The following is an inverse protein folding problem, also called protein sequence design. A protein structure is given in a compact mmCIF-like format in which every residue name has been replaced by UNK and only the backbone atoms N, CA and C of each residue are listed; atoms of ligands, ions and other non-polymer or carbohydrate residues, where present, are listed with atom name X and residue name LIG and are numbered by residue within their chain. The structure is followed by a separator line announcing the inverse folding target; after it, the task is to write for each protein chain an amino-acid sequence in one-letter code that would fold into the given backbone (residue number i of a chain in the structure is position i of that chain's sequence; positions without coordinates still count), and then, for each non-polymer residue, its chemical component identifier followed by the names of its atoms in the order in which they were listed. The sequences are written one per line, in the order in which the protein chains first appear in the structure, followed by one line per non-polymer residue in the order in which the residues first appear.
data_IF_682710832640
#
_entry.id   IF_682710832640
#
_cell.length_a   1.000
_cell.length_b   1.000
_cell.length_c   1.000
_cell.angle_alpha   90.00
_cell.angle_beta   90.00
_cell.angle_gamma   90.00
#
_symmetry.space_group_name_H-M   'P 1'
#
loop_
_entity.id
_entity.type
_entity.pdbx_description
1 polymer ?
#
# COMPACT_ATOMS: atom_id res chain seq x y z
N UNK A 1 -2.06 -18.00 -16.75
CA UNK A 1 -2.30 -16.82 -16.30
C UNK A 1 -1.28 -15.59 -16.62
N UNK A 2 -0.03 -15.20 -17.30
CA UNK A 2 0.02 -14.50 -18.29
C UNK A 2 -0.63 -13.75 -18.87
N UNK A 3 -1.45 -14.95 -20.42
CA UNK A 3 -2.14 -14.99 -20.59
C UNK A 3 -3.53 -13.68 -20.22
N UNK A 4 -3.50 -13.53 -18.79
CA UNK A 4 -4.94 -12.72 -18.46
C UNK A 4 -4.47 -11.13 -18.37
N UNK A 5 -2.93 -11.14 -18.53
CA UNK A 5 -2.20 -9.76 -18.64
C UNK A 5 -1.92 -9.18 -19.79
N UNK A 6 -2.35 -8.83 -20.64
CA UNK A 6 -1.98 -7.88 -22.07
C UNK A 6 -0.66 -7.12 -21.94
N UNK A 7 -0.49 -6.64 -21.11
CA UNK A 7 0.69 -5.88 -21.19
C UNK A 7 2.19 -7.01 -21.55
N UNK A 8 2.13 -7.99 -21.03
CA UNK A 8 2.95 -8.92 -20.69
C UNK A 8 3.34 -9.88 -22.03
N UNK A 9 2.53 -9.61 -22.70
CA UNK A 9 2.42 -10.09 -24.35
C UNK A 9 3.80 -9.22 -25.12
N UNK A 10 4.04 -8.45 -24.86
CA UNK A 10 5.04 -7.34 -25.57
C UNK A 10 5.47 -6.71 -24.64
N UNK A 11 6.28 -7.28 -23.25
CA UNK A 11 6.95 -6.30 -22.89
C UNK A 11 7.81 -7.29 -21.49
N UNK A 12 8.79 -6.89 -20.70
CA UNK A 12 9.61 -7.77 -19.76
C UNK A 12 8.88 -6.67 -18.41
N UNK A 13 7.84 -6.84 -17.41
CA UNK A 13 7.28 -6.19 -16.97
C UNK A 13 7.54 -6.51 -15.17
N UNK A 14 8.71 -5.63 -15.07
CA UNK A 14 9.13 -5.70 -13.64
C UNK A 14 9.33 -4.70 -12.73
N UNK A 15 8.32 -3.98 -12.68
CA UNK A 15 7.66 -2.61 -11.88
C UNK A 15 6.88 -2.44 -11.04
N UNK A 16 6.31 -3.79 -10.76
CA UNK A 16 4.70 -3.97 -9.84
C UNK A 16 4.77 -3.10 -8.02
N UNK A 17 6.56 -2.96 -7.88
CA UNK A 17 6.29 -2.16 -6.88
C UNK A 17 5.92 -0.80 -6.94
N UNK A 18 5.67 -0.03 -8.42
CA UNK A 18 5.14 1.51 -8.77
C UNK A 18 3.92 1.08 -9.49
N UNK A 19 3.88 0.54 -10.19
CA UNK A 19 2.18 0.00 -11.07
C UNK A 19 1.87 -1.31 -11.61
N UNK A 20 1.24 -2.36 -11.17
CA UNK A 20 1.06 -4.03 -11.27
C UNK A 20 0.34 -3.81 -12.69
N UNK A 21 0.51 -4.87 -13.47
CA UNK A 21 0.42 -4.91 -14.61
C UNK A 21 -1.64 -5.24 -14.43
N UNK A 22 -2.30 -4.40 -15.54
CA UNK A 22 -4.12 -4.48 -15.56
C UNK A 22 -4.04 -6.02 -15.56
N UNK A 23 -4.96 -6.77 -14.91
CA UNK A 23 -5.34 -8.31 -15.63
C UNK A 23 -6.63 -7.65 -17.02
N UNK A 24 -6.59 -8.59 -17.80
CA UNK A 24 -7.94 -8.43 -18.67
C UNK A 24 -9.72 -8.07 -18.09
N UNK A 25 -10.14 -9.05 -17.39
CA UNK A 25 -10.94 -8.67 -16.62
C UNK A 25 -11.38 -7.05 -15.79
N UNK A 26 -10.61 -6.14 -15.70
CA UNK A 26 -10.39 -4.71 -15.65
C UNK A 26 -11.20 -4.09 -16.56
N UNK A 27 -10.97 -4.45 -17.57
CA UNK A 27 -11.78 -4.13 -18.79
C UNK A 27 -13.09 -4.66 -18.51
N UNK A 28 -13.36 -5.83 -18.44
CA UNK A 28 -14.89 -6.02 -18.53
C UNK A 28 -15.59 -5.52 -17.33
N UNK A 29 -15.02 -5.23 -16.43
CA UNK A 29 -15.43 -4.37 -15.54
C UNK A 29 -15.88 -2.87 -15.44
N UNK A 30 -14.87 -2.08 -16.25
CA UNK A 30 -15.03 -1.06 -16.56
C UNK A 30 -16.60 -1.19 -17.95
N UNK A 31 -16.45 -2.06 -18.55
CA UNK A 31 -17.66 -2.13 -19.76
C UNK A 31 -18.98 -2.41 -19.11
N UNK A 32 -18.75 -3.38 -17.69
CA UNK A 32 -20.28 -3.39 -16.61
C UNK A 32 -20.26 -2.42 -16.11
N UNK A 33 -19.48 -1.44 -15.81
CA UNK A 33 -19.99 -0.16 -15.14
C UNK A 33 -20.60 0.79 -15.75
N UNK A 34 -20.08 0.82 -17.43
CA UNK A 34 -20.52 1.40 -18.08
C UNK A 34 -22.52 1.02 -18.80
N UNK A 35 -22.25 0.05 -18.80
CA UNK A 35 -23.48 -0.89 -19.68
C UNK A 35 -24.68 -0.13 -18.18
N UNK A 36 -24.51 -0.47 -17.16
CA UNK A 36 -25.11 -0.52 -15.60
C UNK A 36 -25.43 0.89 -15.75
N UNK A 37 -24.96 1.89 -16.03
CA UNK A 37 -24.97 3.27 -16.15
C UNK A 37 -25.76 3.44 -17.30
N UNK A 38 -25.35 3.27 -18.26
CA UNK A 38 -26.04 3.32 -19.61
C UNK A 38 -27.51 2.95 -19.39
N UNK A 39 -27.69 1.53 -19.54
CA UNK A 39 -28.81 1.10 -19.30
C UNK A 39 -29.83 1.53 -18.16
N UNK A 40 -29.49 1.39 -16.80
CA UNK A 40 -30.18 1.29 -15.63
C UNK A 40 -30.47 3.18 -15.01
N UNK A 41 -29.60 3.85 -15.35
CA UNK A 41 -29.12 5.50 -14.82
C UNK A 41 -29.19 5.78 -13.71
N UNK A 42 -29.85 5.88 -12.69
CA UNK A 42 -29.86 5.85 -11.01
C UNK A 42 -30.34 4.55 -10.16
N UNK A 43 -31.14 3.41 -10.92
CA UNK A 43 -30.96 2.41 -10.86
C UNK A 43 -29.56 1.29 -10.65
N UNK A 44 -28.94 1.67 -10.92
CA UNK A 44 -27.50 1.15 -11.00
C UNK A 44 -26.56 1.19 -9.72
N UNK A 45 -27.16 2.18 -9.15
CA UNK A 45 -26.79 2.52 -7.76
C UNK A 45 -27.25 0.81 -6.85
N UNK A 46 -28.36 0.18 -7.57
CA UNK A 46 -28.54 -1.21 -6.57
C UNK A 46 -27.56 -2.49 -6.85
N UNK A 47 -27.10 -2.57 -7.93
CA UNK A 47 -25.81 -3.36 -8.25
C UNK A 47 -24.68 -2.90 -7.42
N UNK A 48 -24.26 -1.81 -7.43
CA UNK A 48 -23.03 -1.25 -7.54
C UNK A 48 -22.93 -1.36 -5.70
N UNK A 49 -23.44 -0.90 -5.07
CA UNK A 49 -23.30 -0.80 -3.67
C UNK A 49 -22.95 -2.06 -3.08
N UNK A 50 -23.36 -3.27 -3.09
CA UNK A 50 -23.51 -4.91 -2.80
C UNK A 50 -21.96 -5.10 -3.22
N UNK A 51 -21.49 -4.81 -4.77
CA UNK A 51 -19.96 -4.91 -4.74
C UNK A 51 -18.68 -3.77 -3.80
N UNK A 52 -19.58 -2.87 -3.66
CA UNK A 52 -18.47 -2.18 -2.55
C UNK A 52 -18.24 -3.37 -1.43
N UNK A 53 -19.03 -3.79 -0.85
CA UNK A 53 -18.93 -4.50 0.50
C UNK A 53 -17.83 -5.94 -0.02
N UNK A 54 -18.29 -6.68 -1.05
CA UNK A 54 -17.74 -7.46 -1.33
C UNK A 54 -16.23 -7.21 -1.83
N UNK A 55 -15.64 -6.09 -2.45
CA UNK A 55 -14.42 -5.71 -2.55
C UNK A 55 -13.79 -5.22 -1.01
N UNK A 56 -14.68 -4.74 -0.12
CA UNK A 56 -14.21 -4.75 0.73
C UNK A 56 -13.74 -6.04 2.48
N UNK A 57 -14.88 -6.79 1.99
CA UNK A 57 -13.94 -8.30 2.01
C UNK A 57 -12.97 -9.07 1.52
N UNK A 58 -13.05 -8.80 0.38
CA UNK A 58 -11.55 -9.20 -0.56
C UNK A 58 -10.55 -8.72 0.41
N UNK A 59 -10.34 -7.68 0.49
CA UNK A 59 -9.35 -7.03 0.75
C UNK A 59 -8.80 -7.02 2.64
N UNK A 60 -10.31 -7.64 3.11
CA UNK A 60 -9.90 -7.47 4.84
C UNK A 60 -9.25 -9.10 4.88
N UNK A 61 -9.94 -9.91 4.06
CA UNK A 61 -9.15 -11.26 3.92
C UNK A 61 -7.95 -11.73 3.45
N UNK A 62 -7.17 -10.59 2.27
CA UNK A 62 -5.85 -10.56 2.21
C UNK A 62 -5.13 -9.91 3.42
N UNK A 63 -5.46 -9.07 4.17
CA UNK A 63 -5.06 -8.93 5.17
C UNK A 63 -5.07 -9.88 6.84
N UNK A 64 -6.04 -10.74 6.76
CA UNK A 64 -6.46 -11.77 7.92
C UNK A 64 -6.96 -10.80 8.38
N UNK A 65 -8.02 -9.81 8.25
CA UNK A 65 -9.28 -9.27 9.07
C UNK A 65 -10.03 -9.81 8.90
N UNK A 66 -10.70 -9.27 10.58
CA UNK A 66 -12.13 -10.36 10.31
C UNK A 66 -13.27 -9.40 9.29
N UNK A 67 -14.42 -9.99 8.64
CA UNK A 67 -15.56 -9.33 7.98
C UNK A 67 -15.73 -7.94 8.64
N UNK A 68 -16.51 -7.06 7.42
CA UNK A 68 -16.55 -5.69 7.46
C UNK A 68 -15.76 -5.16 8.80
N UNK A 69 -14.51 -5.06 8.72
CA UNK A 69 -13.57 -3.99 9.06
C UNK A 69 -12.46 -3.70 8.50
N UNK A 70 -12.96 -3.61 6.89
CA UNK A 70 -12.34 -2.75 6.10
C UNK A 70 -13.32 -1.53 5.41
N UNK A 71 -12.86 -0.47 5.02
CA UNK A 71 -13.89 0.92 4.70
C UNK A 71 -12.97 1.03 3.08
N UNK A 72 -13.44 1.12 2.04
CA UNK A 72 -12.94 1.87 0.72
C UNK A 72 -12.48 2.79 0.96
N UNK A 73 -11.39 3.66 0.59
CA UNK A 73 -11.36 5.00 0.82
C UNK A 73 -10.36 5.09 -0.90
N UNK A 74 -10.82 6.73 -1.51
CA UNK A 74 -9.82 6.88 -2.78
C UNK A 74 -8.62 6.55 -2.86
N UNK A 75 -8.00 7.07 -2.11
CA UNK A 75 -6.02 6.86 -1.81
C UNK A 75 -5.74 7.28 0.05
N UNK A 76 -4.69 6.45 -0.01
CA UNK A 76 -3.43 6.22 0.99
C UNK A 76 -3.93 7.80 2.00
N UNK A 77 -3.66 8.92 1.44
CA UNK A 77 -3.74 10.19 1.77
C UNK A 77 -5.33 10.65 2.36
N UNK A 78 -6.45 10.11 2.15
CA UNK A 78 -7.50 10.14 2.34
C UNK A 78 -8.15 8.96 3.91
N UNK A 79 -6.89 7.66 3.48
CA UNK A 79 -7.37 6.80 4.79
C UNK A 79 -6.67 7.68 6.00
N UNK A 80 -5.30 8.09 5.76
CA UNK A 80 -4.53 8.25 7.02
C UNK A 80 -5.52 9.49 7.40
N UNK A 81 -5.47 10.93 6.99
CA UNK A 81 -6.22 11.77 7.03
C UNK A 81 -7.80 11.38 8.03
N UNK A 82 -8.22 10.60 7.50
CA UNK A 82 -9.94 10.24 8.15
C UNK A 82 -9.09 9.99 9.54
N UNK A 83 -8.26 8.91 9.90
CA UNK A 83 -7.80 8.26 11.51
C UNK A 83 -7.12 9.82 12.05
N UNK A 84 -6.73 10.68 11.11
CA UNK A 84 -6.16 11.79 11.61
C UNK A 84 -7.47 13.02 12.50
N UNK A 85 -8.15 13.12 11.39
CA UNK A 85 -9.01 13.72 11.92
C UNK A 85 -10.26 13.40 13.02
N UNK A 86 -9.97 12.12 13.21
CA UNK A 86 -10.65 11.18 14.68
C UNK A 86 -9.99 11.68 16.15
N UNK A 87 -8.81 12.10 15.83
CA UNK A 87 -7.57 12.49 16.98
C UNK A 87 -8.08 13.80 17.74
N UNK A 88 -8.08 13.95 19.16
CA UNK A 88 -7.88 15.52 19.31
C UNK A 88 -6.38 15.60 20.56
N UNK A 89 -5.00 16.54 20.21
CA UNK A 89 -3.85 16.57 20.38
C UNK A 89 -4.13 17.36 21.32
N UNK A 90 -4.05 17.23 22.53
CA UNK A 90 -3.91 18.10 24.18
C UNK A 90 -2.05 17.63 24.87
N UNK A 91 -2.25 18.83 25.17
CA UNK A 91 -0.94 18.98 26.53
C UNK A 91 -0.27 17.12 26.87
N UNK A 92 -1.39 16.79 26.76
CA UNK A 92 -1.08 15.22 27.53
C UNK A 92 -0.39 14.08 26.69
N UNK A 93 -1.04 14.82 25.52
CA UNK A 93 -1.13 13.77 24.54
C UNK A 93 -1.09 13.96 23.22
N UNK A 94 -0.18 14.30 22.48
CA UNK A 94 0.52 15.58 21.47
C UNK A 94 1.30 14.78 20.13
N UNK A 95 2.14 13.85 20.59
CA UNK A 95 2.86 13.16 19.87
C UNK A 95 2.90 12.13 18.57
N UNK A 96 3.19 12.94 17.72
CA UNK A 96 3.26 11.41 16.37
C UNK A 96 4.26 11.19 15.74
N UNK A 97 4.44 9.77 16.27
CA UNK A 97 5.77 9.39 15.72
C UNK A 97 6.15 9.09 13.86
N UNK A 98 6.73 9.64 13.51
CA UNK A 98 6.93 9.14 11.91
C UNK A 98 8.09 8.45 11.90
N UNK A 99 8.76 8.16 10.75
CA UNK A 99 10.16 7.45 10.19
C UNK A 99 10.66 8.46 8.72
N UNK A 100 11.82 8.17 8.99
CA UNK A 100 12.71 9.54 7.99
C UNK A 100 12.29 8.65 6.87
N UNK A 101 12.43 7.33 6.44
CA UNK A 101 12.66 6.70 4.94
C UNK A 101 11.05 6.29 4.38
N UNK A 102 9.84 7.22 5.27
CA UNK A 102 8.81 6.50 4.26
C UNK A 102 8.33 7.42 3.19
N UNK A 103 6.93 7.22 2.36
CA UNK A 103 6.77 7.41 1.47
C UNK A 103 6.12 8.80 2.01
N UNK A 104 6.31 9.98 1.34
CA UNK A 104 6.54 11.67 1.93
C UNK A 104 4.74 11.55 2.14
N UNK A 105 3.56 11.11 1.33
CA UNK A 105 2.11 11.07 1.87
C UNK A 105 1.87 11.08 3.43
N UNK A 106 2.63 9.92 4.03
CA UNK A 106 2.73 10.11 5.45
C UNK A 106 2.76 11.08 6.34
N UNK A 107 4.22 11.73 5.92
CA UNK A 107 4.72 13.03 6.42
C UNK A 107 3.92 14.13 6.55
N UNK A 108 3.37 14.57 5.37
CA UNK A 108 2.61 15.68 4.64
C UNK A 108 1.34 15.36 5.17
N UNK A 109 0.42 14.34 5.46
CA UNK A 109 -0.58 14.22 5.47
C UNK A 109 -0.31 14.34 7.44
N UNK A 110 0.30 14.06 8.16
CA UNK A 110 0.19 13.99 9.95
C UNK A 110 0.99 15.45 10.00
N UNK A 111 1.96 16.05 9.63
CA UNK A 111 2.71 17.22 9.48
C UNK A 111 1.73 18.27 9.55
N UNK A 112 0.51 17.73 8.28
CA UNK A 112 -0.68 18.92 8.64
C UNK A 112 -1.49 19.02 9.34
N UNK A 113 -1.25 18.34 10.42
CA UNK A 113 -2.03 18.12 11.80
C UNK A 113 -1.62 19.34 12.89
N UNK A 114 -0.36 19.76 12.70
CA UNK A 114 0.73 20.60 13.54
C UNK A 114 -0.58 21.66 13.85
N UNK A 115 -0.78 22.08 13.20
CA UNK A 115 -1.71 23.25 13.25
C UNK A 115 -3.41 22.82 14.06
N UNK A 116 -3.36 22.00 14.11
CA UNK A 116 -4.13 21.33 15.68
C UNK A 116 -4.15 20.69 16.69
N UNK A 117 -2.56 20.86 17.07
CA UNK A 117 -2.03 20.76 18.16
C UNK A 117 -0.68 19.24 17.76
N UNK A 118 -0.85 18.82 17.09
CA UNK A 118 0.17 17.38 17.10
C UNK A 118 1.23 17.95 16.65
N UNK A 119 2.48 17.26 17.75
CA UNK A 119 3.79 17.84 17.58
C UNK A 119 4.26 16.55 16.96
N UNK A 120 5.17 16.46 15.81
CA UNK A 120 5.54 15.46 15.23
C UNK A 120 6.98 15.28 15.26
N UNK A 121 7.41 13.59 15.96
CA UNK A 121 8.56 13.14 15.92
C UNK A 121 9.16 12.36 14.79
N UNK A 122 10.27 12.92 14.33
CA UNK A 122 11.02 12.19 13.05
C UNK A 122 11.93 11.20 13.82
N UNK A 123 11.71 9.72 13.31
CA UNK A 123 12.70 9.02 13.71
C UNK A 123 13.87 9.02 12.28
N UNK A 124 15.11 9.20 12.97
CA UNK A 124 16.63 9.38 12.07
C UNK A 124 16.67 7.79 11.30
N UNK A 125 16.93 7.57 10.52
CA UNK A 125 17.61 6.48 9.91
C UNK A 125 19.47 6.67 10.14
N UNK A 126 20.12 5.87 10.45
CA UNK A 126 21.15 5.63 10.81
C UNK A 126 22.32 5.57 9.70
N UNK A 127 21.59 4.80 8.23
CA UNK A 127 22.30 4.73 7.32
C UNK A 127 21.63 5.00 6.02
N UNK A 128 20.48 5.94 6.07
CA UNK A 128 19.35 6.01 4.95
C UNK A 128 18.96 5.14 4.21
N UNK A 129 18.83 3.62 4.68
CA UNK A 129 18.24 2.83 4.17
C UNK A 129 17.38 1.84 4.99
N UNK A 130 17.79 1.70 6.15
CA UNK A 130 16.97 0.63 7.30
C UNK A 130 16.51 1.79 8.42
N UNK A 131 15.56 1.43 9.23
CA UNK A 131 14.93 1.71 10.27
C UNK A 131 15.23 0.77 11.49
N UNK A 132 15.58 1.59 12.83
CA UNK A 132 15.93 0.65 13.59
C UNK A 132 14.71 0.26 14.67
N UNK A 133 14.31 -0.28 14.84
CA UNK A 133 13.23 -0.95 15.60
C UNK A 133 13.02 -0.22 16.99
N UNK A 134 14.67 0.03 17.48
CA UNK A 134 14.58 -0.35 18.84
C UNK A 134 14.61 1.71 18.75
N UNK A 135 15.21 2.40 18.04
CA UNK A 135 14.98 3.56 17.83
C UNK A 135 13.77 4.30 18.14
N UNK A 136 12.63 3.34 16.96
CA UNK A 136 11.33 3.38 17.04
C UNK A 136 10.86 3.72 18.24
N UNK A 137 10.61 2.35 18.54
CA UNK A 137 10.75 1.81 20.33
C UNK A 137 10.69 2.95 21.03
N UNK A 138 12.09 3.50 21.30
CA UNK A 138 12.55 4.58 22.31
C UNK A 138 12.00 6.33 22.19
N UNK A 139 11.15 6.31 20.76
CA UNK A 139 10.38 7.43 20.46
C UNK A 139 9.23 7.62 20.68
N UNK A 140 8.84 6.41 21.38
CA UNK A 140 7.18 6.36 21.69
C UNK A 140 7.09 6.21 23.35
N UNK A 141 6.83 6.99 23.62
CA UNK A 141 6.71 7.71 25.40
C UNK A 141 5.36 7.92 25.44
N UNK A 142 5.08 8.31 26.78
CA UNK A 142 3.32 8.94 27.01
C UNK A 142 2.89 9.33 26.46
N UNK A 143 3.10 10.45 26.46
CA UNK A 143 2.39 12.02 25.25
C UNK A 143 2.22 11.24 24.13
N UNK A 144 2.73 9.96 23.13
CA UNK A 144 2.59 9.49 21.99
C UNK A 144 0.88 9.30 21.42
N UNK A 145 0.38 10.01 20.68
CA UNK A 145 -1.19 9.78 20.42
C UNK A 145 -0.95 8.97 19.20
N UNK A 146 0.31 8.99 18.47
CA UNK A 146 0.28 7.92 17.33
C UNK A 146 1.09 7.60 16.76
N UNK A 147 1.79 6.36 16.26
CA UNK A 147 2.42 5.80 15.82
C UNK A 147 1.85 5.85 13.77
N UNK A 148 2.75 6.53 13.13
CA UNK A 148 2.16 6.47 11.67
C UNK A 148 3.82 5.88 11.01
N UNK A 149 3.79 4.39 10.63
CA UNK A 149 4.88 4.37 9.58
C UNK A 149 4.34 3.80 8.47
N UNK A 150 5.49 2.96 7.75
CA UNK A 150 5.67 2.28 6.41
C UNK A 150 5.76 0.86 6.82
N UNK A 151 5.45 -0.02 6.60
CA UNK A 151 6.11 -1.17 6.30
C UNK A 151 6.92 -1.58 5.57
N UNK A 152 7.46 -0.97 4.53
CA UNK A 152 8.47 -1.45 3.84
C UNK A 152 9.44 0.09 3.33
N UNK A 153 10.59 0.62 4.19
CA UNK A 153 11.10 1.54 3.58
C UNK A 153 11.05 2.39 2.49
N UNK A 154 10.60 3.47 1.67
CA UNK A 154 10.40 3.57 0.41
C UNK A 154 11.56 3.82 -0.32
N UNK A 155 13.07 4.28 0.27
CA UNK A 155 14.03 4.18 -0.53
C UNK A 155 14.99 2.46 -0.69
N UNK A 156 14.82 1.82 0.09
CA UNK A 156 15.39 0.52 -0.38
C UNK A 156 14.08 -0.61 -0.13
N UNK A 157 12.84 -0.61 0.23
CA UNK A 157 12.30 -1.45 0.82
C UNK A 157 12.88 -2.80 1.70
N UNK A 158 13.25 -2.06 2.43
CA UNK A 158 13.81 -2.54 4.02
C UNK A 158 11.87 -2.47 4.81
N UNK A 159 11.62 -4.01 5.63
CA UNK A 159 11.33 -4.24 6.15
C UNK A 159 11.08 -3.54 7.71
N UNK A 160 10.24 -3.28 8.16
CA UNK A 160 9.96 -2.94 9.93
C UNK A 160 9.46 -4.38 10.51
N UNK A 161 9.87 -4.59 11.40
CA UNK A 161 9.88 -5.74 12.28
C UNK A 161 8.30 -4.81 13.26
N UNK A 162 7.26 -5.14 12.85
CA UNK A 162 6.13 -4.09 13.03
C UNK A 162 5.61 -4.88 14.96
N UNK A 163 5.85 -6.32 14.69
CA UNK A 163 5.05 -6.72 15.94
C UNK A 163 5.60 -5.79 17.75
N UNK A 164 7.08 -5.65 17.70
CA UNK A 164 7.68 -4.75 18.76
C UNK A 164 6.78 -3.23 18.88
N UNK A 165 7.00 -2.88 17.43
CA UNK A 165 6.30 -1.36 17.54
C UNK A 165 5.12 -1.65 17.74
N UNK A 166 4.14 -2.53 17.69
CA UNK A 166 2.46 -2.79 18.01
C UNK A 166 2.92 -2.66 19.15
N UNK A 167 3.80 -4.17 20.09
CA UNK A 167 3.25 -4.01 21.09
C UNK A 167 3.86 -2.66 22.56
N UNK A 168 4.83 -2.25 22.35
CA UNK A 168 5.12 -0.84 22.58
C UNK A 168 4.29 0.50 22.27
N UNK A 169 3.25 0.32 21.33
CA UNK A 169 2.03 1.28 21.22
C UNK A 169 1.24 0.86 21.97
N UNK A 170 0.84 -0.13 22.20
CA UNK A 170 -0.26 -1.05 23.54
C UNK A 170 0.52 -0.60 24.27
N UNK A 171 1.88 -0.66 24.75
CA UNK A 171 1.95 -0.32 26.43
C UNK A 171 1.68 0.93 26.95
N UNK A 172 1.77 1.99 25.89
CA UNK A 172 1.16 3.68 26.11
C UNK A 172 0.08 3.94 25.95
N UNK A 173 -0.67 3.06 25.15
CA UNK A 173 -1.44 3.15 24.66
C UNK A 173 -1.93 4.36 23.11
N UNK A 174 -0.86 4.38 22.48
CA UNK A 174 -0.77 5.23 21.45
C UNK A 174 -1.38 3.62 20.34
N UNK A 175 -1.91 5.05 19.27
CA UNK A 175 -2.37 3.83 18.03
C UNK A 175 -1.61 3.86 16.92
N UNK A 176 -1.19 2.71 16.58
CA UNK A 176 -0.37 2.04 15.28
C UNK A 176 -1.18 2.67 13.85
N UNK A 177 -0.65 3.04 13.04
CA UNK A 177 -0.89 3.07 11.95
C UNK A 177 -0.13 2.56 10.69
N UNK A 178 -0.32 1.63 10.33
CA UNK A 178 0.39 1.07 9.08
C UNK A 178 0.28 1.59 8.04
N UNK A 179 1.19 1.81 7.07
CA UNK A 179 0.93 2.23 5.81
C UNK A 179 1.54 0.78 5.18
N UNK A 180 0.36 0.27 4.36
CA UNK A 180 0.97 -1.31 3.96
C UNK A 180 1.36 -1.34 1.97
N UNK A 181 1.28 0.02 1.67
CA UNK A 181 1.00 -0.36 0.47
C UNK A 181 2.12 -0.64 -0.82
N UNK A 182 3.20 -1.17 0.31
CA UNK A 182 4.31 -2.14 -0.81
C UNK A 182 4.40 -3.21 -0.26
N UNK A 183 3.52 -3.75 0.29
CA UNK A 183 3.43 -4.98 0.75
C UNK A 183 2.09 -5.66 1.23
N UNK A 184 0.92 -5.28 0.87
CA UNK A 184 -0.37 -5.82 0.55
C UNK A 184 -0.17 -6.68 -1.09
N UNK A 185 -0.37 -7.91 -0.60
CA UNK A 185 -0.48 -9.02 -2.35
C UNK A 185 0.98 -9.12 -2.23
N UNK A 186 1.65 -9.02 -1.88
CA UNK A 186 3.41 -9.29 -1.61
C UNK A 186 3.89 -9.78 -0.36
N UNK A 187 3.83 -9.39 0.60
CA UNK A 187 4.16 -9.69 2.08
C UNK A 187 2.82 -9.97 2.77
N UNK A 188 3.04 -11.27 3.31
CA UNK A 188 1.79 -12.00 4.32
C UNK A 188 1.50 -10.85 5.72
N UNK A 189 0.57 -11.29 5.66
CA UNK A 189 0.18 -9.86 6.60
C UNK A 189 -0.73 -10.58 7.73
N UNK A 190 -1.54 -10.80 8.77
CA UNK A 190 -1.95 -11.31 9.53
C UNK A 190 -2.51 -9.72 10.50
N UNK A 191 -3.14 -9.42 10.21
CA UNK A 191 -3.80 -7.77 11.21
C UNK A 191 -4.70 -8.33 12.33
N UNK A 192 -5.10 -9.37 12.47
CA UNK A 192 -6.04 -9.74 13.54
C UNK A 192 -4.99 -10.86 14.49
N UNK A 193 -4.07 -11.89 14.09
CA UNK A 193 -3.40 -12.12 14.63
C UNK A 193 -2.10 -11.08 15.09
N UNK A 194 -1.66 -10.09 14.54
CA UNK A 194 -0.44 -9.52 14.96
C UNK A 194 -1.10 -8.03 16.43
N UNK A 195 -2.62 -7.94 15.81
CA UNK A 195 -3.15 -6.88 16.97
C UNK A 195 -3.08 -5.93 16.40
N UNK A 196 -2.51 -5.76 14.75
CA UNK A 196 -3.04 -4.21 14.44
C UNK A 196 -4.08 -3.19 14.41
N UNK A 197 -3.51 -1.99 14.88
CA UNK A 197 -4.88 -1.10 14.93
C UNK A 197 -5.98 -0.51 13.61
N UNK A 198 -4.67 0.16 12.79
CA UNK A 198 -5.11 0.96 11.57
C UNK A 198 -3.83 0.47 10.74
N UNK A 199 -4.12 -0.26 9.40
CA UNK A 199 -4.06 -0.42 7.86
C UNK A 199 -4.10 0.59 7.26
N UNK A 200 -3.51 0.88 6.62
CA UNK A 200 -3.69 1.57 4.85
C UNK A 200 -3.35 1.01 3.94
N UNK A 201 -3.80 0.90 2.52
CA UNK A 201 -2.84 0.61 1.90
C UNK A 201 -3.33 1.04 0.38
N UNK A 202 -3.26 0.65 -0.87
CA UNK A 202 -3.98 1.01 -2.00
C UNK A 202 -3.80 0.10 -3.33
N UNK A 203 -4.62 0.04 -4.22
CA UNK A 203 -4.39 -1.33 -5.32
C UNK A 203 -3.45 -1.22 -6.50
N UNK A 204 -3.15 0.24 -6.75
CA UNK A 204 -2.44 -0.12 -7.72
C UNK A 204 -0.99 -0.49 -8.29
N UNK A 205 -0.49 -0.96 -6.76
CA UNK A 205 0.88 -1.73 -7.34
C UNK A 205 0.64 -3.39 -6.85
N UNK A 206 1.16 -4.04 -5.82
CA UNK A 206 0.84 -5.30 -5.95
C UNK A 206 -0.42 -6.21 -5.99
N UNK A 207 -0.88 -5.23 -5.72
CA UNK A 207 -2.98 -5.54 -5.68
C UNK A 207 -3.16 -5.74 -7.49
N UNK A 208 -2.87 -5.17 -8.10
CA UNK A 208 -3.06 -5.29 -10.02
C UNK A 208 -4.43 -4.36 -10.12
N UNK A 209 -4.72 -3.66 -8.87
CA UNK A 209 -5.82 -3.04 -9.22
C UNK A 209 -6.25 -1.88 -9.83
N UNK A 210 -5.38 -1.45 -10.24
CA UNK A 210 -5.16 0.21 -11.09
C UNK A 210 -5.20 1.71 -9.76
N UNK A 211 -5.34 3.17 -9.98
CA UNK A 211 -5.27 4.27 -8.84
C UNK A 211 -6.98 3.97 -8.68
N UNK A 212 -7.14 4.53 -7.33
CA UNK A 212 -8.34 4.90 -7.34
C UNK A 212 -9.24 4.15 -5.82
N UNK A 213 -8.40 2.92 -6.23
CA UNK A 213 -8.88 2.25 -5.09
C UNK A 213 -7.66 1.74 -3.95
N UNK A 214 -8.29 2.76 -2.80
CA UNK A 214 -7.38 2.39 -1.33
C UNK A 214 -8.51 1.84 -0.51
N UNK A 215 -7.87 1.69 0.74
CA UNK A 215 -8.94 1.30 1.56
C UNK A 215 -7.63 1.55 3.19
N UNK A 216 -8.65 1.28 4.25
CA UNK A 216 -8.52 1.27 5.24
C UNK A 216 -8.89 0.14 6.20
N UNK A 217 -8.07 -0.33 7.30
CA UNK A 217 -8.83 -1.06 8.26
C UNK A 217 -8.36 -0.54 9.33
N UNK A 218 -9.44 -0.93 10.43
CA UNK A 218 -9.45 -0.44 11.85
C UNK A 218 -10.16 -1.37 12.66
N UNK A 219 -9.25 -1.76 13.70
CA UNK A 219 -9.08 -2.95 14.36
C UNK A 219 -10.15 -2.73 15.21
N UNK A 220 -11.54 -3.62 15.52
CA UNK A 220 -12.92 -3.44 15.69
C UNK A 220 -13.08 -2.61 17.35
N UNK A 221 -12.29 -2.89 18.44
CA UNK A 221 -12.22 -2.47 19.41
C UNK A 221 -12.04 -0.87 19.23
N UNK A 222 -11.03 -0.81 18.91
CA UNK A 222 -10.46 0.95 18.48
C UNK A 222 -11.66 1.69 17.75
N UNK A 223 -12.04 1.38 16.23
CA UNK A 223 -13.51 1.83 16.09
C UNK A 223 -14.53 3.28 16.88
N UNK A 224 -14.78 1.90 17.25
CA UNK A 224 -15.81 2.71 18.30
C UNK A 224 -15.17 4.51 19.52
N UNK A 225 -13.95 4.48 19.24
CA UNK A 225 -13.54 5.46 19.83
C UNK A 225 -12.80 6.28 18.91
N UNK A 226 -13.05 6.22 17.63
CA UNK A 226 -12.40 7.09 16.95
C UNK A 226 -13.65 8.17 15.95
N UNK A 227 -14.05 8.98 16.23
CA UNK A 227 -14.90 9.84 15.70
C UNK A 227 -14.59 10.56 14.59
N UNK A 228 -14.14 10.64 12.98
CA UNK A 228 -13.75 11.13 12.07
C UNK A 228 -14.78 12.53 11.71
N UNK A 229 -14.03 13.76 11.59
CA UNK A 229 -14.25 14.73 11.37
C UNK A 229 -14.29 15.02 9.92
N UNK A 230 -13.15 14.38 9.24
CA UNK A 230 -13.60 14.02 8.01
C UNK A 230 -14.72 12.91 7.67
N UNK A 231 -15.69 13.84 7.46
CA UNK A 231 -17.01 12.52 7.62
C UNK A 231 -18.27 12.88 6.20
N UNK A 232 -18.59 12.44 5.74
CA UNK A 232 -19.88 12.95 4.70
C UNK A 232 -21.29 12.05 4.63
N UNK A 233 -22.14 12.25 3.69
CA UNK A 233 -23.80 11.58 4.20
C UNK A 233 -23.44 9.91 4.56
N UNK A 234 -22.28 9.42 3.54
CA UNK A 234 -22.03 8.30 3.69
C UNK A 234 -21.91 7.40 4.63
N UNK A 235 -21.05 8.28 5.99
CA UNK A 235 -21.02 7.73 6.93
C UNK A 235 -21.91 7.66 8.49
N UNK A 236 -22.99 8.40 7.51
CA UNK A 236 -24.44 8.37 8.82
C UNK A 236 -24.86 6.64 8.69
N UNK A 237 -25.48 6.38 10.26
CA UNK A 237 -25.96 5.16 10.00
C UNK A 237 -26.86 4.16 9.18
N UNK A 238 -27.52 5.36 8.91
CA UNK A 238 -29.02 5.26 7.61
C UNK A 238 -28.54 6.46 6.71
N UNK A 239 -27.66 6.38 6.22
CA UNK A 239 -27.28 7.48 4.90
C UNK A 239 -28.31 7.67 3.93
N UNK A 240 -29.33 6.76 3.52
CA UNK A 240 -30.36 6.98 2.40
C UNK A 240 -31.84 7.45 3.25
N UNK A 241 -31.43 7.57 4.73
CA UNK A 241 -32.69 8.69 5.42
C UNK A 241 -32.73 9.76 5.10
N UNK A 242 -31.53 10.44 4.74
CA UNK A 242 -31.07 12.09 4.68
C UNK A 242 -31.47 13.06 5.36
N UNK A 243 -31.47 11.88 6.57
CA UNK A 243 -31.52 13.35 7.90
C UNK A 243 -30.66 14.24 8.37
N UNK A 244 -31.12 15.34 8.57
CA UNK A 244 -30.75 16.59 8.85
C UNK A 244 -29.79 16.67 9.98
N UNK A 245 -28.65 17.05 9.85
CA UNK A 245 -27.77 17.72 11.16
C UNK A 245 -28.43 17.09 12.90
N UNK A 246 -27.81 16.40 14.08
CA UNK A 246 -26.27 16.35 13.88
C UNK A 246 -26.46 14.89 12.85
N UNK A 247 -25.12 14.61 12.68
CA UNK A 247 -24.79 13.03 12.19
C UNK A 247 -24.70 12.25 12.54
N UNK A 248 -25.51 11.08 12.75
CA UNK A 248 -25.38 10.01 13.50
C UNK A 248 -24.06 8.79 12.77
N UNK A 249 -23.13 8.77 13.28
CA UNK A 249 -22.02 8.10 12.60
C UNK A 249 -22.36 6.63 12.83
N UNK A 250 -21.90 5.84 11.75
CA UNK A 250 -22.17 4.37 11.67
C UNK A 250 -21.56 3.49 12.21
N UNK A 251 -21.75 2.64 13.45
CA UNK A 251 -21.35 1.58 14.24
C UNK A 251 -20.44 0.83 13.78
N UNK A 252 -20.18 0.54 12.45
CA UNK A 252 -19.03 0.09 11.60
C UNK A 252 -18.25 0.50 10.76
N UNK A 253 -17.17 0.24 9.70
CA UNK A 253 -16.32 0.65 8.67
C UNK A 253 -16.75 1.73 7.79
N UNK A 254 -18.41 1.78 7.86
CA UNK A 254 -18.94 3.20 6.88
C UNK A 254 -18.99 4.39 7.46
N UNK A 255 -18.23 4.40 8.67
CA UNK A 255 -18.28 5.77 9.72
C UNK A 255 -16.94 6.50 8.99
N UNK A 256 -15.83 6.12 8.17
CA UNK A 256 -14.97 6.18 7.65
C UNK A 256 -15.18 6.57 6.03
N UNK A 257 -16.53 6.83 5.69
CA UNK A 257 -16.65 7.08 4.50
C UNK A 257 -16.99 8.32 4.73
N UNK A 258 -17.09 9.13 3.35
CA UNK A 258 -17.28 10.72 3.25
C UNK A 258 -18.52 10.63 1.97
N UNK A 259 -18.30 11.33 1.09
CA UNK A 259 -19.12 11.29 -0.10
C UNK A 259 -19.67 10.04 -1.31
N UNK A 260 -20.48 10.14 -1.62
CA UNK A 260 -20.48 9.42 -2.61
C UNK A 260 -19.20 8.74 -3.39
N UNK A 261 -19.54 7.18 -3.13
CA UNK A 261 -17.79 7.06 -3.66
C UNK A 261 -17.56 7.20 -5.17
N UNK A 262 -15.97 6.59 -5.54
CA UNK A 262 -15.26 6.43 -6.47
C UNK A 262 -15.29 5.33 -6.88
N UNK A 263 -16.92 5.01 -7.73
CA UNK A 263 -17.15 3.65 -7.79
C UNK A 263 -16.07 2.61 -9.27
N UNK A 264 -16.34 3.40 -9.87
CA UNK A 264 -15.34 3.15 -10.98
C UNK A 264 -13.79 2.95 -10.55
N UNK A 265 -13.27 3.17 -9.91
CA UNK A 265 -11.70 2.90 -9.00
C UNK A 265 -11.97 1.49 -8.60
N UNK A 266 -12.74 1.69 -7.50
CA UNK A 266 -13.27 0.05 -6.74
C UNK A 266 -13.49 -0.97 -7.43
N UNK A 267 -14.61 -0.69 -8.84
CA UNK A 267 -14.98 -2.06 -9.27
C UNK A 267 -13.54 -2.46 -10.24
N UNK A 268 -12.94 -1.59 -10.73
CA UNK A 268 -11.91 -2.32 -11.58
C UNK A 268 -11.13 -2.63 -11.05
N UNK A 269 -10.95 -2.04 -9.52
CA UNK A 269 -9.73 -2.88 -8.89
C UNK A 269 -10.20 -4.10 -8.71
N UNK A 270 -11.30 -4.61 -8.48
CA UNK A 270 -11.92 -5.45 -8.16
C UNK A 270 -10.93 -6.95 -9.27
N UNK A 271 -11.08 -7.09 -10.00
CA UNK A 271 -9.95 -8.39 -10.86
C UNK A 271 -8.30 -8.33 -10.28
N UNK A 272 -8.11 -7.55 -9.72
CA UNK A 272 -6.70 -7.73 -9.29
C UNK A 272 -6.54 -8.23 -8.30
N UNK A 273 -7.59 -7.76 -7.36
CA UNK A 273 -7.51 -8.44 -5.94
C UNK A 273 -7.74 -9.55 -6.04
N UNK A 274 -8.88 -10.02 -6.80
CA UNK A 274 -9.36 -11.76 -7.24
C UNK A 274 -8.28 -12.55 -7.80
N UNK A 275 -7.37 -12.24 -8.82
CA UNK A 275 -6.18 -12.77 -8.97
C UNK A 275 -5.20 -12.94 -8.02
N UNK A 276 -4.62 -12.15 -6.85
CA UNK A 276 -4.13 -12.20 -5.97
C UNK A 276 -4.88 -13.17 -4.81
N UNK A 277 -6.02 -13.05 -4.56
CA UNK A 277 -6.87 -14.08 -3.78
C UNK A 277 -6.00 -15.66 -4.01
N UNK A 278 -6.35 -15.45 -5.50
CA UNK A 278 -6.77 -16.93 -6.19
C UNK A 278 -5.68 -17.74 -6.20
N UNK A 279 -4.09 -17.06 -6.19
CA UNK A 279 -3.02 -17.54 -6.20
C UNK A 279 -2.40 -17.65 -4.95
N UNK A 280 -2.83 -16.63 -3.81
CA UNK A 280 -2.42 -16.78 -2.47
C UNK A 280 -1.25 -15.76 -2.30
N UNK A 281 -1.31 -14.98 -1.13
CA UNK A 281 -0.03 -14.06 -1.16
C UNK A 281 1.24 -14.79 -0.65
N UNK A 282 1.03 -15.91 0.38
CA UNK A 282 2.28 -17.11 0.57
C UNK A 282 3.00 -17.37 -0.48
N UNK A 283 2.08 -17.51 -1.64
CA UNK A 283 2.68 -18.37 -3.07
C UNK A 283 3.40 -17.53 -3.87
N UNK A 284 2.76 -16.15 -4.02
CA UNK A 284 3.44 -14.74 -4.69
C UNK A 284 4.76 -14.73 -3.91
N UNK A 285 4.77 -14.99 -2.57
CA UNK A 285 5.74 -14.20 -1.57
C UNK A 285 6.74 -15.11 -1.91
N UNK A 286 6.80 -16.35 -1.88
CA UNK A 286 7.86 -17.33 -2.57
C UNK A 286 8.21 -16.98 -3.56
N UNK A 287 7.57 -17.06 -4.22
CA UNK A 287 8.09 -16.95 -6.51
C UNK A 287 8.92 -15.58 -6.29
N UNK A 288 8.50 -14.19 -5.80
CA UNK A 288 9.05 -13.25 -5.81
C UNK A 288 10.43 -13.31 -5.16
N UNK A 289 9.93 -13.60 -3.66
CA UNK A 289 11.76 -13.76 -2.85
C UNK A 289 12.74 -14.74 -3.47
N UNK A 290 12.40 -15.67 -4.19
CA UNK A 290 13.59 -16.42 -5.47
C UNK A 290 13.78 -15.98 -6.77
N UNK A 291 12.76 -15.35 -7.41
CA UNK A 291 13.40 -14.07 -8.47
C UNK A 291 14.23 -12.93 -7.67
N UNK A 292 13.65 -12.28 -6.89
CA UNK A 292 14.71 -11.50 -6.34
C UNK A 292 15.75 -11.29 -5.70
N UNK A 293 16.21 -12.44 -5.11
CA UNK A 293 17.59 -13.50 -4.85
C UNK A 293 18.22 -13.16 -6.31
N UNK A 294 17.41 -14.07 -7.16
CA UNK A 294 18.69 -14.28 -8.37
C UNK A 294 19.16 -12.88 -9.03
N UNK A 295 17.90 -11.91 -8.86
CA UNK A 295 18.34 -10.24 -9.50
C UNK A 295 19.29 -10.01 -8.63
N UNK A 296 19.38 -9.81 -7.29
CA UNK A 296 20.58 -9.69 -6.18
C UNK A 296 21.95 -10.56 -6.63
N UNK A 297 21.92 -11.38 -6.92
CA UNK A 297 23.03 -12.49 -7.12
C UNK A 297 23.72 -12.17 -8.65
N UNK A 298 22.46 -11.96 -9.70
CA UNK A 298 23.18 -11.62 -10.62
C UNK A 298 23.90 -10.27 -10.94
N UNK A 299 23.22 -9.14 -10.35
CA UNK A 299 23.84 -7.72 -10.03
C UNK A 299 25.17 -7.74 -9.18
N UNK A 300 25.05 -8.68 -8.40
CA UNK A 300 26.47 -8.48 -7.10
C UNK A 300 27.48 -8.88 -8.28
N UNK A 301 27.65 -10.21 -8.78
CA UNK A 301 28.01 -10.32 -9.96
C UNK A 301 28.84 -9.60 -11.17
N UNK A 302 28.20 -8.27 -11.43
CA UNK A 302 28.48 -7.55 -12.41
C UNK A 302 29.17 -6.17 -11.48
N UNK A 303 29.23 -6.53 -9.79
CA UNK A 303 29.88 -4.93 -9.17
C UNK A 303 28.69 -3.89 -8.54
N UNK A 304 27.60 -4.31 -9.35
CA UNK A 304 26.80 -3.56 -8.85
C UNK A 304 26.08 -3.17 -7.86
N UNK A 305 26.19 -2.09 -7.16
CA UNK A 305 25.47 -1.75 -5.56
C UNK A 305 23.99 -2.19 -5.24
N UNK A 306 23.21 -3.18 -4.34
CA UNK A 306 21.96 -3.19 -4.18
C UNK A 306 21.95 -2.13 -2.48
N UNK A 307 21.43 -1.39 -2.78
CA UNK A 307 20.75 -0.82 -1.18
C UNK A 307 19.44 -1.48 -0.74
N UNK A 308 19.02 -2.18 -1.25
CA UNK A 308 17.88 -3.38 -0.45
C UNK A 308 18.74 -4.15 0.39
N UNK A 309 18.16 -4.62 1.34
CA UNK A 309 18.64 -5.84 2.58
C UNK A 309 18.62 -6.93 1.18
N UNK A 310 19.96 -7.77 0.96
CA UNK A 310 19.61 -9.30 0.85
C UNK A 310 18.85 -10.00 1.46
N UNK A 311 18.57 -10.24 2.59
CA UNK A 311 18.17 -11.11 2.99
C UNK A 311 16.32 -11.06 2.83
N UNK A 312 15.90 -12.55 2.19
CA UNK A 312 14.36 -11.99 1.54
C UNK A 312 13.32 -11.58 2.70
N UNK A 313 13.88 -12.17 3.89
CA UNK A 313 12.81 -11.48 5.07
C UNK A 313 12.62 -10.55 5.82
N UNK A 314 14.02 -9.83 5.60
CA UNK A 314 14.40 -8.23 5.43
C UNK A 314 13.75 -7.18 4.45
N UNK A 315 13.09 -7.85 3.26
CA UNK A 315 12.75 -6.83 2.37
C UNK A 315 11.15 -6.95 1.75
N UNK A 316 11.04 -6.28 0.84
CA UNK A 316 9.33 -5.89 0.38
C UNK A 316 9.87 -7.05 -1.08
N UNK A 317 8.83 -6.81 -2.05
CA UNK A 317 8.82 -7.54 -3.23
C UNK A 317 9.84 -6.73 -4.44
N UNK A 318 10.66 -5.51 -4.46
CA UNK A 318 11.62 -4.95 -5.08
C UNK A 318 12.70 -4.77 -4.72
N UNK A 319 13.89 -5.02 -5.55
CA UNK A 319 15.58 -5.09 -5.57
C UNK A 319 15.89 -2.91 -6.07
N UNK A 320 16.23 -2.58 -5.47
CA UNK A 320 17.54 -1.54 -5.72
C UNK A 320 18.78 -2.08 -6.38
N UNK A 321 19.15 -1.62 -7.54
CA UNK A 321 20.43 -1.52 -8.21
C UNK A 321 20.92 -0.18 -8.52
N UNK A 322 21.97 -0.32 -7.69
CA UNK A 322 23.13 1.47 -8.15
C UNK A 322 24.31 1.05 -8.88
N UNK A 323 24.23 2.10 -9.67
CA UNK A 323 25.83 2.12 -10.60
C UNK A 323 25.83 3.41 -11.07
N UNK A 324 26.87 3.72 -11.52
CA UNK A 324 27.09 5.35 -11.96
C UNK A 324 26.43 4.91 -13.20
N UNK A 325 25.24 6.10 -13.73
CA UNK A 325 24.23 5.87 -14.91
C UNK A 325 23.29 4.86 -15.01
N UNK A 326 23.23 4.57 -13.47
CA UNK A 326 21.49 4.04 -14.00
C UNK A 326 20.32 4.39 -14.11
N UNK A 327 20.48 5.74 -13.91
CA UNK A 327 19.36 7.02 -14.44
C UNK A 327 19.20 6.58 -15.80
N UNK A 328 20.26 6.66 -16.36
CA UNK A 328 20.35 6.40 -18.17
C UNK A 328 20.18 5.11 -18.61
N UNK A 329 20.43 4.05 -17.99
CA UNK A 329 20.27 2.61 -18.35
C UNK A 329 18.72 2.56 -17.90
N UNK A 330 17.86 2.84 -17.18
CA UNK A 330 16.76 2.73 -16.82
C UNK A 330 15.96 3.38 -18.10
N UNK A 331 15.98 4.73 -18.57
CA UNK A 331 15.34 4.97 -19.33
C UNK A 331 15.78 4.41 -20.76
N UNK A 332 16.78 3.44 -21.22
CA UNK A 332 16.92 2.75 -22.58
C UNK A 332 16.07 1.31 -22.41
N UNK A 333 16.29 0.92 -21.29
CA UNK A 333 15.62 -0.13 -20.64
C UNK A 333 14.00 -0.01 -21.36
N UNK A 334 13.19 1.52 -20.54
CA UNK A 334 12.12 1.57 -21.09
C UNK A 334 11.81 1.21 -22.16
N UNK A 335 12.65 2.20 -22.95
CA UNK A 335 12.82 2.33 -24.53
C UNK A 335 12.56 1.24 -25.40
N UNK A 336 12.89 -0.17 -24.63
CA UNK A 336 13.15 -1.50 -25.11
C UNK A 336 11.80 -1.86 -24.74
N UNK A 337 10.68 -1.51 -24.22
CA UNK A 337 9.46 -2.09 -23.51
C UNK A 337 9.96 -3.31 -22.08
N UNK A 338 11.38 -3.03 -21.26
CA UNK A 338 11.76 -3.38 -20.27
C UNK A 338 11.33 -3.01 -19.00
N UNK A 339 10.11 -2.94 -18.18
CA UNK A 339 9.55 -1.88 -17.47
C UNK A 339 9.90 -2.06 -15.93
N UNK A 340 10.90 -0.74 -15.98
CA UNK A 340 11.13 -0.69 -14.54
C UNK A 340 11.39 0.67 -13.53
N UNK A 341 11.91 1.14 -13.27
CA UNK A 341 11.83 2.46 -12.68
C UNK A 341 13.01 3.08 -11.95
N UNK A 342 13.46 4.09 -11.53
CA UNK A 342 14.34 4.63 -10.98
C UNK A 342 14.09 5.81 -10.22
N UNK A 343 15.06 5.83 -9.12
CA UNK A 343 14.74 6.78 -7.54
C UNK A 343 15.90 7.47 -7.57
N UNK A 344 16.41 8.74 -7.33
CA UNK A 344 17.63 9.03 -6.56
C UNK A 344 17.31 8.75 -4.87
N UNK A 345 18.44 7.76 -4.80
CA UNK A 345 18.82 7.62 -3.39
C UNK A 345 18.02 5.68 -3.64
N UNK A 346 17.28 5.33 -4.39
CA UNK A 346 16.98 3.78 -4.21
C UNK A 346 17.97 3.75 -5.45
N UNK A 347 18.26 4.27 -6.50
CA UNK A 347 18.53 3.19 -7.80
C UNK A 347 17.74 3.11 -8.82
N UNK A 348 18.32 1.75 -9.61
CA UNK A 348 17.13 1.78 -10.92
C UNK A 348 16.38 0.47 -9.69
N UNK A 349 14.81 0.41 -9.70
CA UNK A 349 13.89 -0.65 -9.27
C UNK A 349 13.51 -1.39 -10.40
N UNK A 350 13.51 -2.98 -9.34
CA UNK A 350 13.55 -4.17 -10.24
C UNK A 350 12.66 -4.94 -9.58
N UNK A 351 11.07 -4.88 -9.45
CA UNK A 351 9.90 -6.37 -8.78
C UNK A 351 9.49 -6.62 -9.60
N UNK A 352 9.87 -7.89 -9.39
CA UNK A 352 9.15 -8.98 -10.12
C UNK A 352 7.87 -9.68 -9.51
N UNK A 353 6.87 -9.89 -10.13
CA UNK A 353 5.38 -10.49 -9.60
C UNK A 353 5.60 -11.98 -9.84
N UNK A 354 4.12 -12.21 -9.67
CA UNK A 354 3.48 -13.74 -9.59
C UNK A 354 3.88 -14.00 -11.26
N UNK A 355 3.50 -13.17 -11.90
CA UNK A 355 3.91 -13.55 -13.17
C UNK A 355 4.51 -13.29 -14.21
N UNK A 356 5.86 -12.67 -13.74
CA UNK A 356 7.40 -12.68 -13.70
C UNK A 356 8.31 -13.87 -13.62
N UNK A 357 8.80 -13.87 -15.07
CA UNK A 357 9.39 -15.44 -15.28
C UNK A 357 11.03 -15.40 -14.84
N UNK A 358 12.01 -16.48 -14.89
CA UNK A 358 13.33 -16.30 -14.78
C UNK A 358 13.78 -16.07 -16.47
N UNK A 359 13.01 -16.17 -17.35
CA UNK A 359 13.43 -15.34 -18.94
C UNK A 359 13.48 -13.63 -18.07
N UNK A 360 12.23 -13.09 -17.57
CA UNK A 360 12.18 -11.91 -17.50
C UNK A 360 13.76 -11.32 -17.19
N UNK A 361 13.95 -11.83 -16.42
CA UNK A 361 15.00 -11.91 -15.55
C UNK A 361 16.31 -11.75 -16.10
N UNK A 362 16.31 -12.64 -17.38
CA UNK A 362 17.53 -13.23 -18.34
C UNK A 362 17.54 -11.78 -19.12
N UNK A 363 16.54 -11.31 -20.05
CA UNK A 363 15.94 -10.66 -20.67
C UNK A 363 16.44 -8.93 -20.50
N UNK A 364 16.21 -8.77 -18.71
CA UNK A 364 15.97 -7.62 -18.28
C UNK A 364 18.06 -7.77 -18.01
N UNK A 365 18.82 -8.16 -17.53
CA UNK A 365 20.15 -8.38 -17.75
C UNK A 365 21.01 -8.55 -19.01
N UNK A 366 20.43 -9.22 -19.59
CA UNK A 366 21.24 -9.42 -20.87
C UNK A 366 21.53 -7.50 -21.62
N UNK A 367 19.73 -7.08 -21.56
CA UNK A 367 19.74 -5.65 -22.17
C UNK A 367 20.66 -4.80 -21.42
N UNK A 368 20.68 -5.10 -20.47
CA UNK A 368 21.27 -3.74 -19.29
C UNK A 368 22.65 -4.00 -19.46
N UNK A 369 23.26 -4.95 -19.92
CA UNK A 369 24.45 -5.62 -20.16
C UNK A 369 25.26 -5.02 -21.57
N UNK A 370 24.57 -5.00 -22.29
CA UNK A 370 24.40 -4.42 -23.19
C UNK A 370 24.27 -2.99 -23.18
N UNK A 371 23.56 -2.63 -22.63
CA UNK A 371 23.31 -0.49 -22.73
C UNK A 371 24.90 -0.36 -21.59
N UNK A 372 24.85 -0.61 -20.49
CA UNK A 372 26.33 -0.56 -19.45
C UNK A 372 27.68 -0.58 -20.37
N UNK A 373 27.74 -1.24 -21.19
CA UNK A 373 28.87 -0.98 -22.61
C UNK A 373 28.84 0.38 -23.25
N UNK A 374 28.00 0.62 -23.53
CA UNK A 374 28.18 1.94 -23.98
C UNK A 374 27.62 3.10 -23.12
N UNK A 375 27.51 3.00 -21.96
CA UNK A 375 27.56 4.31 -20.76
C UNK A 375 28.79 4.79 -20.42
#
# INVERSE_FOLDING_TARGET
MRDRFPTLAGATYLVSHSMGAPPLASRDSLERYWDAWATDGPEAWEAWLPELGEIAGGIAALLGAAPNTVSLVPNVSLGQAAIASALTFGPDRDGVVIEALQFPTVTYVWSAWQKYGARIVTVPSDDGRTMSTDRICSAIDDRTAVVALSHAAYVSGSLLEIDAIQARCHEVGAIFVLDTYQTTGIVPLDVSAQGIDVVVGGSHKWLCGGPGCGFLYVRPGLRDRLAPALTGWMAHAEPFAFAPAPIALANDTHRYNTGTPTMLGYLVARAGHDVIAEIGVPAIRAHNARLTTRIIEAALARGFTIPTPLEAERRTGWIGIDFPGADRATQALIDQRIFIDYRPGCGMRVGPHFYSTDEDVDVFFHALDEIARSL
#
